data_IF_551340265146
#
_entry.id   IF_551340265146
#
_cell.length_a   1.000
_cell.length_b   1.000
_cell.length_c   1.000
_cell.angle_alpha   90.00
_cell.angle_beta   90.00
_cell.angle_gamma   90.00
#
_symmetry.space_group_name_H-M   'P 1'
#
loop_
_entity.id
_entity.type
_entity.pdbx_description
1 polymer ?
#
# COMPACT_ATOMS: atom_id res chain seq x y z
N UNK A 1 9.17 18.99 27.80
CA UNK A 1 7.88 17.96 27.10
C UNK A 1 8.05 18.13 26.01
N UNK A 2 8.26 17.39 25.10
CA UNK A 2 8.09 17.63 23.42
C UNK A 2 6.67 18.25 23.14
N UNK A 3 6.10 18.54 22.12
CA UNK A 3 4.70 19.20 21.65
C UNK A 3 4.41 17.90 20.79
N UNK A 4 3.64 17.53 21.67
CA UNK A 4 2.50 16.12 21.14
C UNK A 4 1.26 17.44 19.98
N UNK A 5 1.67 16.99 18.92
CA UNK A 5 0.53 17.28 17.94
C UNK A 5 -0.53 16.93 17.68
N UNK A 6 -1.39 17.81 18.57
CA UNK A 6 -2.88 17.67 18.20
C UNK A 6 -3.51 17.86 16.91
N UNK A 7 -3.37 16.49 16.52
CA UNK A 7 -4.19 16.31 15.06
C UNK A 7 -2.89 15.94 14.12
N UNK A 8 -2.05 15.03 14.48
CA UNK A 8 -0.75 14.49 13.53
C UNK A 8 -0.78 14.06 12.10
N UNK A 9 -2.78 14.21 11.60
CA UNK A 9 -2.64 13.89 10.19
C UNK A 9 -4.42 14.41 9.53
N UNK A 10 -3.82 14.89 8.22
CA UNK A 10 -5.65 15.16 7.53
C UNK A 10 -6.04 14.33 7.51
N UNK A 11 -7.67 14.25 7.39
CA UNK A 11 -8.43 13.57 6.34
C UNK A 11 -8.30 12.57 5.42
N UNK A 12 -7.41 13.07 4.57
CA UNK A 12 -6.93 12.26 3.63
C UNK A 12 -6.14 11.60 3.61
N UNK A 13 -4.89 11.74 5.08
CA UNK A 13 -3.98 10.47 5.47
C UNK A 13 -4.72 9.86 6.08
N UNK A 14 -5.96 10.04 6.79
CA UNK A 14 -6.68 9.07 7.45
C UNK A 14 -7.36 8.17 6.44
N UNK A 15 -7.82 8.63 5.17
CA UNK A 15 -8.32 8.15 4.27
C UNK A 15 -7.41 7.33 3.80
N UNK A 16 -6.50 7.34 3.31
CA UNK A 16 -5.20 6.64 2.78
C UNK A 16 -4.93 5.56 3.43
N UNK A 17 -4.71 5.93 4.77
CA UNK A 17 -4.48 4.83 5.99
C UNK A 17 -5.35 3.30 6.17
N UNK A 18 -6.55 4.32 6.42
CA UNK A 18 -7.70 3.25 6.07
C UNK A 18 -8.11 3.00 5.17
N UNK A 19 -7.66 3.15 3.99
CA UNK A 19 -8.04 2.49 2.34
C UNK A 19 -6.66 1.51 2.55
N UNK A 20 -5.64 1.68 2.77
CA UNK A 20 -4.50 0.54 3.16
C UNK A 20 -4.73 -0.83 3.91
N UNK A 21 -6.07 -0.63 4.58
CA UNK A 21 -6.51 -1.93 5.88
C UNK A 21 -7.39 -2.42 5.31
N UNK A 22 -8.52 -1.80 3.83
CA UNK A 22 -9.73 -2.16 3.55
C UNK A 22 -9.48 -3.34 2.28
N UNK A 23 -9.65 -4.80 2.89
CA UNK A 23 -9.80 -5.19 2.10
C UNK A 23 -10.81 -5.23 0.82
N UNK A 24 -11.73 -3.90 0.79
CA UNK A 24 -13.00 -4.25 -0.12
C UNK A 24 -12.69 -3.17 -0.99
N UNK A 25 -11.95 -2.34 -0.96
CA UNK A 25 -10.96 -1.30 -1.36
C UNK A 25 -10.14 -1.79 -2.75
N UNK A 26 -10.73 -1.29 -4.14
CA UNK A 26 -10.11 -1.82 -5.13
C UNK A 26 -8.38 -1.45 -5.28
N UNK A 27 -7.61 -0.28 -4.49
CA UNK A 27 -6.68 0.24 -4.52
C UNK A 27 -6.00 -0.61 -3.82
N UNK A 28 -6.72 -1.55 -2.34
CA UNK A 28 -5.64 -2.64 -1.84
C UNK A 28 -5.16 -3.84 -2.38
N UNK A 29 -6.86 -4.45 -3.32
CA UNK A 29 -6.48 -5.12 -3.92
C UNK A 29 -5.65 -5.32 -5.41
N UNK A 30 -5.27 -4.19 -5.98
CA UNK A 30 -4.51 -3.80 -7.10
C UNK A 30 -3.20 -3.73 -6.39
N UNK A 31 -2.79 -3.32 -5.12
CA UNK A 31 -1.71 -3.32 -4.58
C UNK A 31 -1.01 -4.83 -4.16
N UNK A 32 -2.25 -5.28 -3.62
CA UNK A 32 -1.80 -6.64 -3.13
C UNK A 32 -1.46 -7.39 -4.15
N UNK A 33 -2.12 -7.49 -5.58
CA UNK A 33 -1.89 -8.68 -6.67
C UNK A 33 -0.61 -7.62 -7.31
N UNK A 34 -0.30 -6.43 -7.37
CA UNK A 34 1.08 -5.92 -7.64
C UNK A 34 2.38 -6.89 -7.11
N UNK A 35 2.08 -6.53 -5.56
CA UNK A 35 3.16 -7.48 -4.97
C UNK A 35 3.12 -8.53 -4.73
N UNK A 36 1.91 -9.22 -4.99
CA UNK A 36 2.38 -11.06 -5.07
C UNK A 36 2.64 -11.32 -6.67
N UNK A 37 2.15 -10.50 -7.61
CA UNK A 37 3.02 -10.52 -9.22
C UNK A 37 4.74 -10.18 -9.25
N UNK A 38 5.11 -9.42 -8.17
CA UNK A 38 6.64 -9.00 -7.89
C UNK A 38 7.33 -10.17 -7.09
N UNK A 39 6.68 -10.71 -6.13
CA UNK A 39 7.24 -12.25 -5.22
C UNK A 39 6.69 -13.30 -5.91
N UNK A 40 6.32 -13.55 -7.18
CA UNK A 40 6.19 -14.52 -8.14
C UNK A 40 7.71 -14.68 -9.15
N UNK A 41 8.29 -15.47 -8.64
CA UNK A 41 9.29 -15.81 -9.32
C UNK A 41 9.24 -16.71 -10.89
N UNK A 42 7.93 -16.74 -11.22
CA UNK A 42 7.67 -17.71 -12.34
C UNK A 42 6.87 -16.51 -12.83
N UNK A 43 6.76 -15.13 -12.69
CA UNK A 43 5.90 -14.21 -13.21
C UNK A 43 6.89 -13.29 -14.35
N UNK A 44 7.04 -13.13 -15.70
CA UNK A 44 7.46 -12.63 -16.50
C UNK A 44 7.57 -11.62 -16.29
N UNK A 45 7.00 -11.08 -15.98
CA UNK A 45 7.23 -9.21 -15.11
C UNK A 45 7.95 -9.11 -13.79
N UNK A 46 8.37 -9.97 -13.28
CA UNK A 46 9.25 -10.25 -12.23
C UNK A 46 10.76 -10.42 -12.61
N UNK A 47 10.67 -11.62 -13.65
CA UNK A 47 12.00 -11.18 -14.96
C UNK A 47 12.26 -9.74 -15.55
N UNK A 48 11.55 -8.90 -15.09
CA UNK A 48 11.54 -8.00 -15.75
C UNK A 48 12.40 -6.61 -15.43
N UNK A 49 12.22 -6.83 -14.25
CA UNK A 49 12.35 -6.02 -12.75
C UNK A 49 13.92 -5.73 -12.27
N UNK A 50 14.23 -7.40 -12.46
CA UNK A 50 15.33 -8.18 -11.77
C UNK A 50 16.62 -8.59 -12.66
N UNK A 51 16.73 -7.91 -13.75
CA UNK A 51 17.96 -8.15 -15.04
C UNK A 51 18.14 -6.66 -15.58
#
# INVERSE_FOLDING_TARGET
>A
MAKVSGNTHTQSQMNHHANQSNPNNSAHTAAANNHANQCNPNNAAHHNTHK
#
